data_IF_047823240279
#
_entry.id   IF_047823240279
#
_cell.length_a   1.000
_cell.length_b   1.000
_cell.length_c   1.000
_cell.angle_alpha   90.00
_cell.angle_beta   90.00
_cell.angle_gamma   90.00
#
_symmetry.space_group_name_H-M   'P 1'
#
loop_
_entity.id
_entity.type
_entity.pdbx_description
1 polymer ?
#
# COMPACT_ATOMS: atom_id res chain seq x y z
N UNK A 1 2.30 -10.74 -46.01
CA UNK A 1 3.06 -11.91 -45.24
C UNK A 1 1.47 -12.82 -45.16
N UNK A 2 1.26 -13.79 -45.21
CA UNK A 2 0.28 -14.82 -44.91
C UNK A 2 -0.34 -15.47 -43.64
N UNK A 3 -1.41 -14.89 -43.56
CA UNK A 3 -1.91 -15.18 -42.05
C UNK A 3 -1.89 -16.87 -41.54
N UNK A 4 -2.08 -18.03 -42.53
CA UNK A 4 -2.00 -18.73 -41.73
C UNK A 4 0.13 -19.46 -41.73
N UNK A 5 0.73 -18.85 -42.19
CA UNK A 5 2.37 -18.51 -41.42
C UNK A 5 2.14 -18.06 -40.08
N UNK A 6 1.58 -17.03 -39.92
CA UNK A 6 1.42 -16.58 -38.18
C UNK A 6 0.87 -16.91 -37.25
N UNK A 7 -0.01 -18.10 -38.06
CA UNK A 7 -1.40 -19.07 -37.16
C UNK A 7 -0.79 -20.28 -36.45
N UNK A 8 0.38 -20.91 -37.33
CA UNK A 8 1.59 -21.81 -37.44
C UNK A 8 2.77 -21.02 -36.40
N UNK A 9 3.32 -20.09 -36.18
CA UNK A 9 4.00 -19.30 -35.70
C UNK A 9 3.41 -19.48 -34.15
N UNK A 10 2.45 -18.90 -34.09
CA UNK A 10 1.69 -18.42 -32.67
C UNK A 10 0.81 -19.63 -32.19
N UNK A 11 1.38 -20.85 -33.07
CA UNK A 11 0.73 -22.14 -32.10
C UNK A 11 1.89 -22.92 -31.59
N UNK A 12 3.45 -22.41 -32.38
CA UNK A 12 3.88 -23.47 -30.93
C UNK A 12 4.97 -21.99 -30.55
N UNK A 13 4.86 -20.86 -30.48
CA UNK A 13 5.54 -19.92 -29.72
C UNK A 13 5.07 -20.11 -28.12
N UNK A 14 5.88 -19.65 -27.49
CA UNK A 14 5.51 -19.42 -25.87
C UNK A 14 4.62 -18.13 -25.68
N UNK A 15 4.01 -18.35 -25.29
CA UNK A 15 2.82 -17.25 -25.05
C UNK A 15 3.55 -16.38 -24.03
N UNK A 16 2.73 -15.38 -24.36
CA UNK A 16 3.14 -13.79 -23.18
C UNK A 16 3.24 -13.60 -22.30
N UNK A 17 1.66 -14.35 -22.03
CA UNK A 17 1.15 -14.14 -20.64
C UNK A 17 2.12 -15.05 -19.67
N UNK A 18 2.12 -14.51 -18.56
CA UNK A 18 2.65 -15.36 -16.80
C UNK A 18 1.52 -16.43 -16.76
N UNK A 19 1.63 -17.52 -16.47
CA UNK A 19 1.15 -18.42 -16.15
C UNK A 19 0.41 -17.97 -14.57
N UNK A 20 -0.23 -16.73 -13.81
CA UNK A 20 -0.94 -16.53 -12.86
C UNK A 20 -1.88 -17.60 -12.30
N UNK A 21 -1.89 -18.32 -11.21
CA UNK A 21 -1.03 -17.81 -9.87
C UNK A 21 0.12 -18.85 -9.71
N UNK A 22 0.59 -19.67 -10.88
CA UNK A 22 1.57 -20.34 -10.22
C UNK A 22 2.99 -19.68 -10.62
N UNK A 23 2.91 -19.02 -11.98
CA UNK A 23 4.15 -18.33 -11.97
C UNK A 23 3.86 -16.41 -11.30
N UNK A 24 4.37 -15.77 -10.49
CA UNK A 24 4.39 -14.73 -9.96
C UNK A 24 5.38 -13.68 -11.17
N UNK A 25 4.75 -12.66 -11.57
CA UNK A 25 5.02 -11.76 -11.88
C UNK A 25 6.22 -10.64 -11.30
N UNK A 26 7.61 -10.74 -11.71
CA UNK A 26 8.06 -10.00 -11.18
C UNK A 26 7.90 -8.56 -10.94
N UNK A 27 7.90 -8.23 -9.11
CA UNK A 27 7.77 -6.82 -8.58
C UNK A 27 8.86 -6.07 -9.03
N UNK A 28 8.44 -4.79 -9.68
CA UNK A 28 9.43 -3.76 -9.90
C UNK A 28 9.65 -3.09 -8.31
N UNK A 29 11.11 -2.39 -8.03
CA UNK A 29 11.75 -2.16 -7.13
C UNK A 29 11.05 -0.48 -6.87
N UNK A 30 10.32 -0.14 -7.70
CA UNK A 30 9.44 0.90 -7.70
C UNK A 30 8.00 1.07 -7.90
N UNK A 31 7.28 -0.56 -7.29
CA UNK A 31 5.81 -0.63 -7.13
C UNK A 31 5.44 -0.41 -6.10
N UNK A 32 4.30 0.31 -5.89
CA UNK A 32 3.76 1.04 -4.92
C UNK A 32 2.51 0.38 -4.35
N UNK A 33 2.80 -0.73 -3.41
CA UNK A 33 1.89 -1.81 -3.19
C UNK A 33 0.85 -0.93 -1.97
N UNK A 34 0.52 -1.88 -1.19
CA UNK A 34 -0.62 -1.01 -0.06
C UNK A 34 0.30 -0.26 1.34
N UNK A 35 -0.47 0.43 1.59
CA UNK A 35 -0.24 1.23 2.60
C UNK A 35 -0.04 0.64 3.68
N UNK A 36 0.54 0.38 4.77
CA UNK A 36 1.15 0.15 6.11
C UNK A 36 1.45 0.85 6.92
N UNK A 37 0.78 0.66 8.20
CA UNK A 37 1.05 1.57 9.61
C UNK A 37 1.69 0.61 10.65
N UNK A 38 2.76 1.28 10.93
CA UNK A 38 3.77 0.51 11.96
C UNK A 38 3.42 1.34 13.33
N UNK A 39 2.46 0.99 14.01
CA UNK A 39 1.78 1.60 15.15
C UNK A 39 2.60 1.66 16.62
N UNK A 40 3.56 1.13 16.50
CA UNK A 40 4.33 1.06 17.42
C UNK A 40 5.78 2.53 17.25
N UNK A 41 5.48 2.97 15.86
CA UNK A 41 6.44 4.13 15.08
C UNK A 41 5.17 5.14 15.68
N UNK A 42 4.12 5.22 15.59
CA UNK A 42 3.36 6.01 15.44
C UNK A 42 3.17 7.20 16.29
N UNK A 43 3.36 8.40 16.25
CA UNK A 43 2.85 9.36 17.30
C UNK A 43 2.11 9.76 17.37
N UNK A 44 1.05 9.73 16.07
CA UNK A 44 -0.02 10.15 15.82
C UNK A 44 -0.27 11.96 15.77
N UNK A 45 1.04 12.26 14.63
CA UNK A 45 1.13 13.53 14.81
C UNK A 45 0.07 14.26 13.25
N UNK A 46 -0.82 13.55 12.54
CA UNK A 46 -1.74 13.86 12.24
C UNK A 46 -1.69 14.45 10.25
N UNK A 47 0.09 14.25 10.78
CA UNK A 47 0.28 15.03 9.46
C UNK A 47 0.13 14.16 8.06
N UNK A 48 0.08 12.97 8.16
CA UNK A 48 -0.47 11.83 7.15
C UNK A 48 -2.00 12.00 6.90
N UNK A 49 -2.55 12.85 7.21
CA UNK A 49 -4.15 12.97 6.80
C UNK A 49 -4.06 14.49 6.50
N UNK A 50 -3.75 15.68 6.72
CA UNK A 50 -3.40 16.43 5.75
C UNK A 50 -2.80 16.60 4.79
N UNK A 51 -1.95 15.62 4.43
CA UNK A 51 -1.06 15.63 2.99
C UNK A 51 -2.01 14.56 2.46
N UNK A 52 -3.05 14.25 2.43
CA UNK A 52 -3.30 13.03 1.95
C UNK A 52 -4.13 13.67 0.50
N UNK A 53 -4.23 13.63 -0.48
CA UNK A 53 -5.18 14.84 -1.47
C UNK A 53 -6.64 13.53 -1.56
N UNK A 54 -6.96 12.77 -1.50
CA UNK A 54 -8.18 12.17 -1.50
C UNK A 54 -8.71 11.98 -0.05
N UNK A 55 -7.88 12.23 1.06
CA UNK A 55 -8.41 12.64 2.36
C UNK A 55 -8.87 11.30 2.44
N UNK A 56 -7.92 10.28 2.60
CA UNK A 56 -8.65 8.72 3.21
C UNK A 56 -8.33 8.35 4.00
N UNK A 57 -7.15 9.11 4.87
CA UNK A 57 -6.69 8.57 6.22
C UNK A 57 -7.83 9.73 7.50
N UNK A 58 -8.07 9.01 8.20
CA UNK A 58 -8.89 9.47 8.89
C UNK A 58 -8.53 9.07 10.64
N UNK A 59 -8.27 9.98 11.03
CA UNK A 59 -7.64 9.86 12.71
C UNK A 59 -8.77 9.21 13.84
N UNK A 60 -8.93 8.23 13.88
CA UNK A 60 -9.41 7.84 15.29
C UNK A 60 -8.48 7.70 16.93
N UNK A 61 -9.51 6.81 17.38
CA UNK A 61 -8.83 7.04 18.74
C UNK A 61 -8.28 5.90 18.95
N UNK A 62 -6.90 5.70 19.49
CA UNK A 62 -5.92 4.78 20.02
C UNK A 62 -5.04 5.18 20.79
N UNK A 63 -5.67 4.84 21.83
CA UNK A 63 -4.53 5.41 23.17
C UNK A 63 -3.30 4.15 23.40
N UNK A 64 -2.08 4.64 23.26
CA UNK A 64 -1.18 3.98 23.13
C UNK A 64 0.22 4.62 23.66
N UNK A 65 1.12 4.22 24.26
CA UNK A 65 2.40 4.59 24.91
C UNK A 65 3.64 3.93 23.55
N UNK A 66 4.31 5.40 22.83
CA UNK A 66 5.04 5.12 21.52
C UNK A 66 6.83 6.02 22.26
N UNK A 67 7.58 5.49 21.63
CA UNK A 67 8.85 5.80 22.22
C UNK A 67 9.26 6.79 20.80
N UNK A 68 9.59 7.81 20.77
CA UNK A 68 10.23 8.52 20.17
C UNK A 68 11.24 9.62 20.79
N UNK A 69 12.36 9.11 19.83
CA UNK A 69 13.86 9.83 20.23
C UNK A 69 13.99 9.83 22.11
N UNK A 70 13.89 8.75 22.75
CA UNK A 70 14.41 8.13 23.66
C UNK A 70 13.12 9.13 24.67
N UNK A 71 12.29 9.39 24.35
CA UNK A 71 10.93 10.14 25.20
C UNK A 71 9.38 8.78 25.07
N UNK A 72 9.03 8.43 26.03
CA UNK A 72 7.87 7.71 26.19
C UNK A 72 7.13 8.99 25.79
N UNK A 73 5.95 8.95 24.67
CA UNK A 73 4.96 9.87 24.07
C UNK A 73 3.48 8.89 24.33
N UNK A 74 2.33 9.64 25.24
CA UNK A 74 1.16 9.08 24.93
C UNK A 74 0.68 9.34 23.89
N UNK A 75 0.24 8.37 22.57
CA UNK A 75 -0.48 8.55 21.55
C UNK A 75 -1.66 8.68 22.21
N UNK A 76 -2.77 9.73 21.37
CA UNK A 76 -4.09 9.65 21.39
C UNK A 76 -5.11 9.21 20.42
N UNK A 77 -4.10 9.77 19.27
CA UNK A 77 -5.25 9.37 18.03
C UNK A 77 -3.69 7.97 17.15
N UNK A 78 -4.49 7.46 16.32
CA UNK A 78 -4.14 6.66 14.89
C UNK A 78 -4.45 6.75 13.70
N UNK A 79 -2.97 6.76 12.95
CA UNK A 79 -4.18 6.63 11.64
C UNK A 79 -4.82 5.52 11.34
N UNK A 80 -6.34 5.97 10.29
CA UNK A 80 -6.82 4.68 10.20
C UNK A 80 -6.91 4.84 8.17
N UNK A 81 -6.69 3.89 7.20
CA UNK A 81 -6.44 4.45 6.07
C UNK A 81 -7.60 3.62 5.23
N UNK A 82 -8.45 4.06 4.42
CA UNK A 82 -9.43 3.78 3.22
C UNK A 82 -8.63 3.22 2.47
N UNK A 83 -8.27 2.22 2.10
CA UNK A 83 -7.74 1.86 1.31
C UNK A 83 -8.34 1.39 -0.57
N UNK A 84 -9.53 1.50 -0.50
CA UNK A 84 -10.24 1.13 -1.65
C UNK A 84 -10.16 2.84 -2.37
N UNK A 85 -10.38 3.65 -1.79
CA UNK A 85 -9.85 5.14 -1.95
C UNK A 85 -9.11 5.76 -1.99
N UNK A 86 -7.83 4.62 -1.70
CA UNK A 86 -6.15 5.17 -1.54
C UNK A 86 -5.60 5.57 -3.17
N UNK A 87 -5.02 6.41 -3.65
CA UNK A 87 -4.52 6.58 -4.90
C UNK A 87 -2.84 6.15 -5.03
N UNK A 88 -2.20 5.65 -3.75
CA UNK A 88 -0.92 4.93 -3.46
C UNK A 88 0.47 6.07 -4.01
N UNK A 89 -0.13 7.10 -3.83
CA UNK A 89 0.87 8.27 -3.98
C UNK A 89 1.78 8.59 -3.46
N UNK A 90 2.03 7.82 -2.35
CA UNK A 90 3.30 8.14 -1.23
C UNK A 90 3.48 9.44 -0.45
N UNK A 91 2.86 9.83 -0.27
CA UNK A 91 2.85 11.48 0.42
C UNK A 91 2.72 10.94 1.84
N UNK A 92 1.98 10.46 2.19
CA UNK A 92 2.06 10.12 3.38
C UNK A 92 3.41 9.66 4.49
N UNK A 93 3.74 8.54 3.27
CA UNK A 93 5.57 7.79 3.70
C UNK A 93 6.45 9.31 3.59
N UNK A 94 6.33 10.18 2.46
CA UNK A 94 7.40 10.96 2.65
C UNK A 94 7.47 12.14 3.73
N UNK A 95 6.00 12.41 4.65
CA UNK A 95 5.99 13.52 5.17
C UNK A 95 5.71 12.74 6.40
N UNK A 96 5.77 11.73 7.03
CA UNK A 96 5.62 10.75 8.03
C UNK A 96 7.39 11.12 8.72
N UNK A 97 6.88 11.78 10.38
CA UNK A 97 8.77 12.26 10.86
C UNK A 97 9.17 10.88 11.53
N UNK A 98 7.96 10.21 11.38
CA UNK A 98 8.85 8.40 12.53
C UNK A 98 9.16 7.53 11.51
N UNK A 99 8.47 7.44 10.23
CA UNK A 99 8.60 6.61 9.42
C UNK A 99 7.86 5.52 9.59
N UNK A 100 6.51 5.92 10.67
CA UNK A 100 5.63 4.72 10.62
C UNK A 100 4.70 4.27 9.56
N UNK A 101 4.53 5.42 8.53
CA UNK A 101 3.78 4.68 6.94
C UNK A 101 4.27 4.19 6.04
N UNK A 102 4.28 3.57 5.66
CA UNK A 102 5.29 2.93 4.48
C UNK A 102 4.14 2.01 3.16
N UNK A 103 4.86 1.76 2.34
CA UNK A 103 4.21 1.25 0.99
C UNK A 103 4.86 0.01 1.07
N UNK A 104 3.92 -1.29 1.07
CA UNK A 104 4.82 -2.83 1.19
C UNK A 104 4.59 -2.72 -0.95
N UNK A 105 5.74 -3.50 -0.85
CA UNK A 105 5.25 -4.32 -2.60
C UNK A 105 4.33 -5.36 -2.46
N UNK A 106 3.49 -5.60 -1.14
CA UNK A 106 2.36 -6.93 -1.68
C UNK A 106 1.25 -5.71 -1.79
N UNK A 107 0.22 -6.97 -2.50
CA UNK A 107 -1.08 -6.13 -2.29
C UNK A 107 -1.86 -7.37 -1.03
N UNK A 108 -2.61 -7.38 -0.16
CA UNK A 108 -2.85 -8.15 0.95
C UNK A 108 -4.40 -8.00 0.47
N UNK A 109 -5.01 -6.64 0.48
CA UNK A 109 -6.24 -6.42 0.47
C UNK A 109 -7.47 -6.61 -1.14
N UNK A 110 -7.26 -7.61 -1.39
CA UNK A 110 -8.79 -8.06 -2.05
C UNK A 110 -10.03 -8.23 -1.62
N UNK A 111 -10.64 -7.95 -1.35
CA UNK A 111 -12.18 -8.00 -0.89
C UNK A 111 -13.12 -7.56 -1.74
N UNK A 112 -14.48 -8.02 -1.42
CA UNK A 112 -15.48 -7.47 -1.67
C UNK A 112 -16.06 -6.44 -1.06
N UNK A 113 -15.30 -6.76 0.41
CA UNK A 113 -16.17 -5.21 1.51
C UNK A 113 -15.71 -4.10 1.27
N UNK A 114 -16.37 -2.96 1.10
CA UNK A 114 -15.68 -1.50 0.66
C UNK A 114 -15.14 -1.06 2.11
N UNK A 115 -15.39 -1.75 2.85
CA UNK A 115 -14.97 -0.92 4.36
C UNK A 115 -13.81 -1.89 4.75
N UNK A 116 -12.83 -2.39 3.77
CA UNK A 116 -11.32 -2.67 3.98
C UNK A 116 -10.70 -1.29 4.67
N UNK A 117 -10.25 -1.90 5.54
CA UNK A 117 -9.71 -0.52 6.43
C UNK A 117 -7.77 -1.41 7.10
N UNK A 118 -7.02 -0.47 6.86
CA UNK A 118 -5.82 -1.02 7.39
C UNK A 118 -5.79 -0.37 8.62
N UNK A 119 -5.94 -1.22 9.48
CA UNK A 119 -5.43 -0.35 11.27
C UNK A 119 -4.13 -0.61 11.40
#
# INVERSE_FOLDING_TARGET
MSVIREMLHNLFAKPFTILYPYEKAPIPCTFRGEVAIDDDKCIGCSKCSQVCPPQVITMVDGPREVEFKGKSLARKKRPQVKLYKCIRCGLCERHCPTGAIHLKDTLSGCGTDKEAVIT
#
